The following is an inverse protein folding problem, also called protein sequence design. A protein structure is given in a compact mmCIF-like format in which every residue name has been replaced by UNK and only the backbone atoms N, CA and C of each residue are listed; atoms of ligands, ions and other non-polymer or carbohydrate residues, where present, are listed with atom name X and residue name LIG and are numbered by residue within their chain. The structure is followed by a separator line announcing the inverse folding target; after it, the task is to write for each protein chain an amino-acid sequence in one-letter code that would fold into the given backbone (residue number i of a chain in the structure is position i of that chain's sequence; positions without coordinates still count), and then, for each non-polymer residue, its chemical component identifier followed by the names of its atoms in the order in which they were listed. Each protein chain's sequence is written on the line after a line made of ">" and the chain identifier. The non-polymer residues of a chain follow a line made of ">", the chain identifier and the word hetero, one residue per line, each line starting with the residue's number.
data_IF_432014521764
#
_entry.id   IF_432014521764
#
_cell.length_a   1.000
_cell.length_b   1.000
_cell.length_c   1.000
_cell.angle_alpha   90.00
_cell.angle_beta   90.00
_cell.angle_gamma   90.00
#
_symmetry.space_group_name_H-M   'P 1'
#
loop_
_entity.id
_entity.type
_entity.pdbx_description
1 polymer ?
#
# COMPACT_ATOMS: atom_id res chain seq x y z
N UNK A 1 10.27 9.87 -2.79
CA UNK A 1 9.32 9.39 -2.40
C UNK A 1 8.23 9.29 -3.90
N UNK A 2 7.96 7.67 -4.19
CA UNK A 2 6.78 7.91 -5.07
C UNK A 2 5.65 7.61 -4.97
N UNK A 3 4.73 7.89 -5.29
CA UNK A 3 3.39 7.48 -5.52
C UNK A 3 3.32 6.24 -6.40
N UNK A 4 2.42 5.52 -6.08
CA UNK A 4 2.08 4.03 -6.89
C UNK A 4 0.35 3.31 -7.12
N UNK A 5 -0.31 2.89 -8.30
CA UNK A 5 -1.54 2.45 -8.00
C UNK A 5 -1.07 1.07 -6.98
N UNK A 6 -2.55 0.86 -6.59
CA UNK A 6 -2.74 -0.56 -5.91
C UNK A 6 -2.79 -1.42 -6.65
N UNK A 7 -2.52 -1.67 -7.97
CA UNK A 7 -2.39 -2.57 -9.02
C UNK A 7 -1.23 -3.17 -9.10
N UNK A 8 -0.40 -2.36 -9.11
CA UNK A 8 1.21 -2.78 -9.10
C UNK A 8 1.94 -2.76 -7.49
N UNK A 9 0.80 -2.74 -6.43
CA UNK A 9 1.69 -2.82 -4.99
C UNK A 9 2.10 -4.16 -5.00
N UNK A 10 3.41 -4.81 -4.88
CA UNK A 10 3.68 -5.89 -4.58
C UNK A 10 4.48 -5.83 -3.24
N UNK A 11 4.83 -7.28 -2.73
CA UNK A 11 5.96 -7.08 -1.46
C UNK A 11 7.27 -6.36 -2.37
N UNK A 12 7.90 -6.84 -3.10
CA UNK A 12 9.18 -6.42 -4.32
C UNK A 12 9.03 -4.91 -4.12
N UNK A 13 7.99 -4.56 -5.00
CA UNK A 13 7.60 -3.21 -4.94
C UNK A 13 7.63 -2.08 -3.53
N UNK A 14 6.96 -2.53 -2.20
CA UNK A 14 6.74 -2.05 -1.52
C UNK A 14 8.01 -2.72 -0.56
N UNK A 15 8.76 -3.43 -0.31
CA UNK A 15 9.69 -3.26 0.28
C UNK A 15 11.31 -2.73 -0.12
N UNK A 16 11.73 -2.92 -1.58
CA UNK A 16 12.47 -2.80 -2.55
C UNK A 16 12.53 -0.91 -3.15
N UNK A 17 11.64 -0.45 -3.35
CA UNK A 17 11.61 0.88 -3.35
C UNK A 17 11.04 2.16 -2.45
N UNK A 18 11.67 2.90 -3.08
CA UNK A 18 10.69 4.58 -2.10
C UNK A 18 9.69 5.01 -2.58
N UNK A 19 8.72 3.87 -1.75
CA UNK A 19 7.35 4.10 -2.08
C UNK A 19 6.67 4.76 -1.09
N UNK A 20 6.12 5.74 -1.27
CA UNK A 20 5.37 6.95 0.10
C UNK A 20 4.36 6.58 0.03
N UNK A 21 3.10 6.36 -1.27
CA UNK A 21 2.04 6.41 -0.87
C UNK A 21 1.61 4.89 -1.80
N UNK A 22 0.21 4.92 -1.72
CA UNK A 22 -0.74 3.42 -2.83
C UNK A 22 -1.39 4.09 -3.03
N UNK A 23 -2.18 4.86 -4.35
CA UNK A 23 -3.54 5.18 -4.70
C UNK A 23 -4.31 3.76 -5.02
N UNK A 24 -5.41 4.23 -4.27
CA UNK A 24 -6.59 3.30 -5.11
C UNK A 24 -8.18 3.55 -5.29
N UNK A 25 -8.43 3.72 -6.14
CA UNK A 25 -10.08 3.56 -6.56
C UNK A 25 -10.82 2.78 -4.91
N UNK A 26 -12.30 3.10 -5.23
CA UNK A 26 -13.19 2.52 -4.84
C UNK A 26 -13.31 1.42 -5.00
N UNK A 27 -12.94 0.15 -3.94
CA UNK A 27 -12.86 -1.41 -4.23
C UNK A 27 -14.23 -1.97 -4.28
N UNK A 28 -14.76 -2.71 -5.25
CA UNK A 28 -16.30 -2.77 -5.44
C UNK A 28 -16.58 -4.24 -4.49
N UNK A 29 -17.16 -4.37 -3.69
CA UNK A 29 -17.66 -5.66 -2.83
C UNK A 29 -16.71 -5.97 -1.74
N UNK A 30 -15.46 -5.48 -1.76
CA UNK A 30 -14.92 -5.64 -0.48
C UNK A 30 -15.77 -5.57 1.06
N UNK A 31 -15.22 -5.92 2.08
CA UNK A 31 -15.94 -5.92 3.51
C UNK A 31 -14.57 -5.08 3.92
N UNK A 32 -15.38 -3.64 4.76
CA UNK A 32 -14.15 -3.27 5.85
C UNK A 32 -13.03 -3.94 6.50
N UNK A 33 -12.97 -5.32 6.62
CA UNK A 33 -12.05 -6.36 7.17
C UNK A 33 -10.75 -6.58 6.08
N UNK A 34 -11.36 -7.13 4.65
CA UNK A 34 -10.55 -6.78 3.99
C UNK A 34 -9.83 -5.89 3.33
N UNK A 35 -10.47 -4.25 3.29
CA UNK A 35 -9.39 -3.35 3.59
C UNK A 35 -8.54 -3.38 4.45
N UNK A 36 -8.72 -3.42 5.51
CA UNK A 36 -7.89 -3.62 6.80
C UNK A 36 -6.90 -4.55 6.39
N UNK A 37 -7.16 -5.76 6.45
CA UNK A 37 -6.05 -7.00 6.17
C UNK A 37 -5.20 -6.82 4.93
N UNK A 38 -5.77 -6.21 3.75
CA UNK A 38 -4.96 -5.57 2.79
C UNK A 38 -3.95 -4.12 2.98
N UNK A 39 -4.70 -3.30 3.87
CA UNK A 39 -3.51 -2.28 4.41
C UNK A 39 -2.32 -2.76 5.30
N UNK A 40 -2.53 -3.65 6.10
CA UNK A 40 -2.08 -4.14 7.06
C UNK A 40 -0.51 -5.32 6.37
N UNK A 41 -0.95 -5.66 5.30
CA UNK A 41 -0.14 -6.08 4.95
C UNK A 41 1.02 -5.69 3.84
N UNK A 42 0.14 -4.05 3.43
CA UNK A 42 1.22 -3.24 2.73
C UNK A 42 2.20 -2.63 3.46
N UNK A 43 1.67 -2.48 5.03
CA UNK A 43 2.50 -1.44 5.83
C UNK A 43 3.90 -2.39 6.26
N UNK A 44 3.49 -3.59 6.59
CA UNK A 44 3.82 -5.13 6.78
C UNK A 44 5.39 -4.83 5.95
N UNK A 45 5.09 -4.57 4.47
CA UNK A 45 6.35 -4.56 3.51
C UNK A 45 6.79 -3.77 3.22
N UNK A 46 5.90 -2.29 3.79
CA UNK A 46 7.01 -1.08 3.63
C UNK A 46 7.75 -0.84 4.91
N UNK A 47 7.12 -1.34 6.13
CA UNK A 47 8.56 -1.79 7.29
C UNK A 47 9.49 -2.74 7.34
N UNK A 48 9.04 -3.65 6.59
CA UNK A 48 10.63 -4.26 5.91
C UNK A 48 11.59 -3.76 5.73
N UNK A 49 11.50 -2.55 4.63
CA UNK A 49 12.02 -1.73 3.48
C UNK A 49 13.02 -1.58 4.80
N UNK A 50 14.53 -1.20 3.72
CA UNK A 50 15.64 -0.62 4.71
C UNK A 50 15.26 0.52 5.31
N UNK A 51 14.57 1.03 4.97
CA UNK A 51 14.15 2.59 5.92
C UNK A 51 13.25 2.43 7.02
N UNK A 52 12.76 0.91 6.79
CA UNK A 52 11.07 1.25 7.98
C UNK A 52 10.06 2.48 7.82
N UNK A 53 9.94 3.04 6.63
CA UNK A 53 9.26 3.76 6.51
C UNK A 53 7.65 3.51 5.92
N UNK A 54 6.14 3.45 6.82
CA UNK A 54 4.80 3.08 6.71
C UNK A 54 4.53 4.05 5.06
N UNK A 55 3.65 3.37 4.37
CA UNK A 55 2.96 3.90 3.18
C UNK A 55 1.84 4.85 3.92
N UNK A 56 1.41 5.85 3.04
CA UNK A 56 0.08 6.45 3.24
C UNK A 56 -0.76 5.52 1.84
N UNK A 57 -2.23 5.61 2.37
CA UNK A 57 -3.25 5.11 1.30
C UNK A 57 -3.94 6.07 1.25
N UNK A 58 -4.39 6.16 -0.29
CA UNK A 58 -4.33 7.84 -0.78
C UNK A 58 -6.13 7.15 -1.45
N UNK A 59 -7.41 8.00 -1.37
CA UNK A 59 -8.21 7.48 -2.24
C UNK A 59 -8.59 8.98 -3.40
N UNK A 60 -9.48 8.19 -4.71
CA UNK A 60 -9.26 9.05 -5.47
C UNK A 60 -11.00 9.64 -5.24
N UNK A 61 -10.91 10.39 -4.95
CA UNK A 61 -12.34 11.25 -4.97
C UNK A 61 -13.03 11.56 -6.06
#
# INVERSE_FOLDING_TARGET
>A
MAQIERSVASPSALSGLPVGSVLSGPGDGASPSDWADMIDRMQHWALASRLGIPILRMERI
#
